data_IF_836269207194
#
_entry.id   IF_836269207194
#
_cell.length_a   1.000
_cell.length_b   1.000
_cell.length_c   1.000
_cell.angle_alpha   90.00
_cell.angle_beta   90.00
_cell.angle_gamma   90.00
#
_symmetry.space_group_name_H-M   'P 1'
#
loop_
_entity.id
_entity.type
_entity.pdbx_description
1 polymer ?
#
# COMPACT_ATOMS: atom_id res chain seq x y z
N UNK A 1 12.84 6.08 -16.21
CA UNK A 1 12.38 5.11 -16.46
C UNK A 1 11.46 5.52 -17.65
N UNK A 2 11.00 4.24 -18.02
CA UNK A 2 10.01 3.89 -19.09
C UNK A 2 8.80 4.03 -18.66
N UNK A 3 7.58 3.95 -19.34
CA UNK A 3 5.93 4.23 -19.36
C UNK A 3 5.59 2.83 -18.59
N UNK A 4 6.52 2.10 -19.10
CA UNK A 4 5.79 0.79 -18.57
C UNK A 4 6.86 0.35 -16.82
N UNK A 5 7.92 0.81 -16.19
CA UNK A 5 8.19 0.90 -15.18
C UNK A 5 7.34 1.57 -13.88
N UNK A 6 6.64 2.49 -14.88
CA UNK A 6 6.02 3.31 -14.12
C UNK A 6 4.42 3.00 -13.78
N UNK A 7 4.20 2.44 -14.94
CA UNK A 7 3.09 1.66 -15.01
C UNK A 7 3.21 0.49 -13.54
N UNK A 8 4.29 -0.40 -13.47
CA UNK A 8 4.63 -1.70 -12.57
C UNK A 8 4.26 -1.08 -11.18
N UNK A 9 5.22 0.28 -10.80
CA UNK A 9 4.62 0.61 -9.64
C UNK A 9 3.49 1.05 -9.30
N UNK A 10 2.73 2.08 -10.80
CA UNK A 10 1.43 2.00 -9.78
C UNK A 10 0.58 0.90 -9.36
N UNK A 11 0.96 -0.26 -10.24
CA UNK A 11 0.35 -1.51 -10.05
C UNK A 11 0.55 -2.09 -8.65
N UNK A 12 1.69 -2.14 -8.45
CA UNK A 12 2.28 -2.53 -6.89
C UNK A 12 1.54 -1.80 -5.87
N UNK A 13 1.35 -0.33 -6.05
CA UNK A 13 0.73 0.48 -4.95
C UNK A 13 -0.53 0.38 -5.07
N UNK A 14 -0.99 -0.09 -6.24
CA UNK A 14 -2.64 -0.49 -6.07
C UNK A 14 -2.80 -1.79 -5.45
N UNK A 15 -2.17 -2.98 -5.62
CA UNK A 15 -2.39 -3.88 -4.80
C UNK A 15 -1.78 -3.72 -3.47
N UNK A 16 -1.13 -3.21 -2.65
CA UNK A 16 -0.38 -3.00 -1.40
C UNK A 16 -1.41 -2.13 -0.73
N UNK A 17 -2.12 -1.03 -1.52
CA UNK A 17 -3.21 -0.28 -0.97
C UNK A 17 -4.71 -1.08 -1.00
N UNK A 18 -5.07 -1.93 -1.73
CA UNK A 18 -5.97 -2.85 -1.52
C UNK A 18 -6.02 -4.22 -0.44
N UNK A 19 -4.99 -4.52 -0.62
CA UNK A 19 -4.63 -5.31 1.04
C UNK A 19 -4.46 -4.59 2.01
N UNK A 20 -4.23 -3.69 2.50
CA UNK A 20 -4.39 -2.75 3.57
C UNK A 20 -5.54 -2.25 4.06
N UNK A 21 -6.44 -1.89 2.92
CA UNK A 21 -8.09 -1.38 2.82
C UNK A 21 -8.25 -3.01 3.34
N UNK A 22 -8.63 -3.80 2.78
CA UNK A 22 -9.15 -4.82 3.28
C UNK A 22 -8.32 -5.67 4.55
N UNK A 23 -7.54 -5.15 4.88
CA UNK A 23 -7.36 -5.43 6.34
C UNK A 23 -7.57 -4.86 7.19
N UNK A 24 -7.69 -3.42 6.96
CA UNK A 24 -8.98 -2.33 7.77
C UNK A 24 -10.03 -2.45 8.06
N UNK A 25 -10.82 -2.82 7.04
CA UNK A 25 -12.19 -3.61 6.87
C UNK A 25 -12.24 -4.84 7.60
N UNK A 26 -11.36 -6.04 8.18
CA UNK A 26 -11.65 -6.94 8.82
C UNK A 26 -11.33 -6.40 9.80
N UNK A 27 -10.76 -5.69 10.17
CA UNK A 27 -9.99 -5.01 11.85
C UNK A 27 -11.17 -4.25 12.50
N UNK A 28 -11.77 -3.00 11.30
CA UNK A 28 -12.86 -2.56 11.59
C UNK A 28 -14.33 -3.36 11.95
N UNK A 29 -14.54 -4.35 11.15
CA UNK A 29 -15.55 -5.71 11.30
C UNK A 29 -15.79 -6.49 12.55
N UNK A 30 -14.35 -6.59 13.07
CA UNK A 30 -14.14 -7.55 14.22
C UNK A 30 -13.96 -6.53 15.31
N UNK A 31 -14.31 -4.87 15.27
CA UNK A 31 -14.33 -4.22 16.56
C UNK A 31 -12.70 -4.38 16.84
N UNK A 32 -12.06 -4.12 16.25
CA UNK A 32 -10.48 -4.23 16.42
C UNK A 32 -10.15 -2.62 15.85
N UNK A 33 -10.09 -1.74 16.45
CA UNK A 33 -9.55 -0.64 15.79
C UNK A 33 -7.81 -0.40 15.76
N UNK A 34 -7.18 -0.98 16.51
CA UNK A 34 -5.65 -1.01 16.47
C UNK A 34 -4.99 -1.34 15.46
N UNK A 35 -4.08 -0.17 15.23
CA UNK A 35 -3.17 -0.49 13.98
C UNK A 35 -2.46 -2.27 14.41
N UNK A 36 -2.28 -3.08 14.01
CA UNK A 36 -1.83 -4.32 14.32
C UNK A 36 -0.27 -4.66 13.94
N UNK A 37 0.84 -5.63 13.86
CA UNK A 37 1.65 -5.67 13.11
C UNK A 37 1.96 -5.80 12.14
N UNK A 38 0.65 -5.92 11.27
CA UNK A 38 -0.13 -6.63 9.77
C UNK A 38 -0.32 -5.09 8.84
N UNK A 39 -1.10 -4.40 9.83
CA UNK A 39 -1.20 -3.30 9.42
C UNK A 39 -0.15 -1.99 9.28
N UNK A 40 0.77 -2.24 9.94
CA UNK A 40 2.35 -1.53 10.26
C UNK A 40 3.16 -2.61 8.50
N UNK A 41 3.00 -3.77 8.78
CA UNK A 41 3.85 -4.20 7.65
C UNK A 41 3.02 -3.74 6.03
N UNK A 42 1.56 -3.89 6.04
CA UNK A 42 1.31 -3.28 4.69
C UNK A 42 1.28 -1.65 4.51
N UNK A 43 1.45 -1.30 5.16
CA UNK A 43 1.16 0.36 5.57
C UNK A 43 2.92 0.89 4.73
N UNK A 44 3.87 0.05 5.01
CA UNK A 44 5.38 0.31 4.88
C UNK A 44 5.33 -0.17 3.43
N UNK A 45 4.68 -1.05 2.71
CA UNK A 45 4.67 -1.45 1.82
C UNK A 45 4.19 -0.59 0.78
N UNK A 46 2.75 0.04 1.35
CA UNK A 46 2.21 0.49 0.23
C UNK A 46 3.14 2.25 0.52
N UNK A 47 4.06 2.65 2.06
CA UNK A 47 4.45 4.16 1.45
C UNK A 47 5.70 3.84 0.64
N UNK A 48 6.53 2.90 1.09
CA UNK A 48 7.80 2.32 -0.18
C UNK A 48 7.54 2.15 -1.43
N UNK A 49 6.15 1.96 -1.85
CA UNK A 49 5.19 2.22 -3.14
C UNK A 49 5.46 3.32 -3.90
N UNK A 50 4.73 3.88 -2.79
CA UNK A 50 4.34 5.47 -3.21
C UNK A 50 5.30 6.11 -3.40
N UNK A 51 6.69 5.91 -2.26
CA UNK A 51 7.85 7.04 -2.49
C UNK A 51 8.49 6.24 -3.63
N UNK A 52 8.91 4.91 -4.21
CA UNK A 52 8.96 4.73 -5.32
C UNK A 52 8.18 5.60 -6.05
N UNK A 53 6.89 5.78 -6.47
CA UNK A 53 6.07 6.13 -7.75
C UNK A 53 6.38 7.74 -8.11
N UNK A 54 6.48 8.38 -6.59
CA UNK A 54 6.42 9.97 -6.39
C UNK A 54 7.74 10.20 -6.74
N UNK A 55 8.84 9.70 -6.36
CA UNK A 55 10.53 9.87 -6.41
C UNK A 55 10.57 9.65 -7.88
N UNK A 56 9.83 9.07 -8.59
CA UNK A 56 10.15 9.00 -10.09
C UNK A 56 9.21 9.65 -10.88
N UNK A 57 8.58 10.71 -9.82
CA UNK A 57 7.36 12.19 -10.78
C UNK A 57 7.96 13.84 -10.08
N UNK A 58 9.53 13.39 -9.78
CA UNK A 58 10.33 14.48 -9.77
C UNK A 58 11.24 14.70 -10.77
#
# INVERSE_FOLDING_TARGET
MSKEERKQANAEFKQAKAKLDEHAEKQKKAGNHQADDEYYRLNKAVNDASKRASWWNR
#
